data_IF_100201939606
#
_entry.id   IF_100201939606
#
_cell.length_a   1.000
_cell.length_b   1.000
_cell.length_c   1.000
_cell.angle_alpha   90.00
_cell.angle_beta   90.00
_cell.angle_gamma   90.00
#
_symmetry.space_group_name_H-M   'P 1'
#
loop_
_entity.id
_entity.type
_entity.pdbx_description
1 polymer ?
#
# COMPACT_ATOMS: atom_id res chain seq x y z
N UNK A 1 -36.25 -13.91 51.00
CA UNK A 1 -36.62 -14.20 49.71
C UNK A 1 -35.79 -13.02 49.27
N UNK A 2 -34.52 -13.28 48.74
CA UNK A 2 -33.69 -12.19 48.06
C UNK A 2 -33.86 -12.15 46.74
N UNK A 3 -34.30 -11.63 46.33
CA UNK A 3 -34.35 -10.43 44.72
C UNK A 3 -33.31 -10.94 44.21
N UNK A 4 -33.09 -11.68 42.41
CA UNK A 4 -32.17 -11.80 42.15
C UNK A 4 -31.73 -10.51 41.10
N UNK A 5 -30.77 -9.68 40.78
CA UNK A 5 -30.58 -9.08 39.82
C UNK A 5 -31.09 -9.17 38.53
N UNK A 6 -32.01 -8.82 37.80
CA UNK A 6 -32.43 -9.41 36.28
C UNK A 6 -31.83 -8.61 35.31
N UNK A 7 -31.03 -7.91 35.38
CA UNK A 7 -30.71 -7.07 34.33
C UNK A 7 -29.40 -6.97 33.89
N UNK A 8 -28.45 -7.98 33.69
CA UNK A 8 -27.56 -8.07 32.99
C UNK A 8 -27.71 -8.69 31.40
N UNK A 9 -28.72 -9.24 31.36
CA UNK A 9 -29.53 -10.26 29.93
C UNK A 9 -29.62 -9.61 29.14
N UNK A 10 -30.28 -8.40 28.77
CA UNK A 10 -31.13 -7.67 28.23
C UNK A 10 -30.80 -6.92 27.42
N UNK A 11 -29.29 -6.84 27.67
CA UNK A 11 -28.21 -5.72 26.90
C UNK A 11 -27.40 -6.08 26.15
N UNK A 12 -27.05 -7.39 26.28
CA UNK A 12 -26.54 -8.29 25.05
C UNK A 12 -27.59 -8.60 23.84
N UNK A 13 -29.19 -8.40 24.37
CA UNK A 13 -29.32 -9.03 23.21
C UNK A 13 -30.18 -7.79 22.04
N UNK A 14 -30.03 -6.64 22.76
CA UNK A 14 -29.99 -5.74 21.44
C UNK A 14 -29.15 -5.42 20.32
N UNK A 15 -27.70 -5.47 20.79
CA UNK A 15 -26.42 -5.70 19.92
C UNK A 15 -26.62 -6.68 19.09
N UNK A 16 -26.91 -7.98 19.82
CA UNK A 16 -27.39 -9.57 19.20
C UNK A 16 -28.45 -9.14 17.60
N UNK A 17 -29.37 -7.91 18.02
CA UNK A 17 -30.63 -7.66 17.09
C UNK A 17 -29.80 -7.07 15.72
N UNK A 18 -28.81 -6.04 16.07
CA UNK A 18 -28.55 -5.24 15.23
C UNK A 18 -27.66 -6.30 14.27
N UNK A 19 -27.17 -7.30 14.64
CA UNK A 19 -25.62 -7.74 13.62
C UNK A 19 -26.62 -8.62 13.08
N UNK A 20 -27.82 -9.34 13.95
CA UNK A 20 -29.42 -9.87 12.95
C UNK A 20 -29.39 -9.15 11.84
N UNK A 21 -30.44 -8.10 12.62
CA UNK A 21 -30.77 -7.30 11.16
C UNK A 21 -29.59 -7.24 10.06
N UNK A 22 -28.53 -6.65 10.18
CA UNK A 22 -27.35 -6.33 8.89
C UNK A 22 -27.35 -7.90 8.46
N UNK A 23 -27.06 -8.78 8.87
CA UNK A 23 -26.85 -10.04 8.41
C UNK A 23 -28.28 -10.38 7.37
N UNK A 24 -29.40 -10.34 7.78
CA UNK A 24 -30.26 -10.55 7.02
C UNK A 24 -30.54 -9.56 5.75
N UNK A 25 -30.21 -8.32 5.73
CA UNK A 25 -29.89 -7.37 5.01
C UNK A 25 -29.48 -7.78 3.68
N UNK A 26 -28.09 -8.06 3.83
CA UNK A 26 -27.10 -8.30 3.34
C UNK A 26 -27.08 -9.41 2.71
N UNK A 27 -27.78 -10.79 2.82
CA UNK A 27 -28.12 -11.90 2.62
C UNK A 27 -29.19 -11.93 1.87
N UNK A 28 -30.12 -11.74 2.07
CA UNK A 28 -31.20 -10.82 1.59
C UNK A 28 -31.07 -10.24 -0.25
N UNK A 29 -30.16 -9.25 0.12
CA UNK A 29 -29.61 -8.42 -0.72
C UNK A 29 -28.77 -9.29 -2.20
N UNK A 30 -28.11 -10.29 -1.02
CA UNK A 30 -27.53 -11.25 -2.03
C UNK A 30 -28.28 -12.38 -2.57
N UNK A 31 -29.38 -12.60 -2.01
CA UNK A 31 -30.34 -13.84 -2.45
C UNK A 31 -30.84 -13.08 -4.01
N UNK A 32 -31.77 -11.78 -3.53
CA UNK A 32 -32.95 -11.18 -4.38
C UNK A 32 -31.62 -11.30 -6.01
N UNK A 33 -30.43 -10.41 -5.95
CA UNK A 33 -29.61 -10.55 -6.71
C UNK A 33 -29.22 -11.58 -7.31
N UNK A 34 -28.87 -13.19 -6.70
CA UNK A 34 -28.92 -14.36 -7.69
C UNK A 34 -30.02 -14.89 -7.90
N UNK A 35 -31.12 -14.72 -7.61
CA UNK A 35 -32.76 -15.04 -8.18
C UNK A 35 -32.54 -14.06 -9.49
N UNK A 36 -32.25 -13.02 -9.78
CA UNK A 36 -32.32 -11.80 -10.88
C UNK A 36 -31.08 -12.70 -12.23
N UNK A 37 -30.04 -13.23 -11.24
CA UNK A 37 -28.67 -13.81 -12.55
C UNK A 37 -29.00 -15.11 -12.60
N UNK A 38 -30.21 -15.69 -12.33
CA UNK A 38 -30.55 -17.09 -12.76
C UNK A 38 -29.75 -18.17 -12.14
N UNK A 39 -29.26 -18.21 -10.82
CA UNK A 39 -27.89 -18.76 -10.44
C UNK A 39 -28.73 -20.49 -9.69
N UNK A 40 -27.81 -21.14 -10.14
CA UNK A 40 -28.72 -22.38 -9.80
C UNK A 40 -29.30 -22.02 -8.16
N UNK A 41 -30.47 -22.92 -8.19
CA UNK A 41 -31.07 -22.66 -6.53
C UNK A 41 -30.18 -23.39 -5.07
N UNK A 42 -29.87 -24.24 -6.02
CA UNK A 42 -28.85 -24.82 -4.22
C UNK A 42 -27.56 -24.20 -4.09
N UNK A 43 -26.54 -23.73 -5.39
CA UNK A 43 -25.78 -22.99 -5.20
C UNK A 43 -26.27 -21.47 -3.94
N UNK A 44 -27.39 -20.82 -4.81
CA UNK A 44 -27.79 -19.67 -4.33
C UNK A 44 -28.27 -19.36 -3.28
N UNK A 45 -28.91 -20.97 -2.47
CA UNK A 45 -29.01 -21.25 -1.16
C UNK A 45 -27.65 -21.14 -0.17
N UNK A 46 -26.69 -21.82 -0.55
CA UNK A 46 -25.52 -21.77 0.02
C UNK A 46 -25.18 -20.89 0.38
N UNK A 47 -24.76 -20.13 -0.36
CA UNK A 47 -24.09 -18.67 -0.41
C UNK A 47 -24.68 -17.28 0.30
N UNK A 48 -26.20 -17.63 0.10
CA UNK A 48 -26.82 -17.05 1.21
C UNK A 48 -26.84 -17.21 3.06
N UNK A 49 -26.66 -18.86 2.93
CA UNK A 49 -26.36 -19.06 4.16
C UNK A 49 -25.24 -19.21 4.66
N UNK A 50 -24.10 -18.80 3.82
CA UNK A 50 -22.88 -18.50 4.09
C UNK A 50 -22.44 -17.06 4.53
N UNK A 51 -23.24 -16.28 3.69
CA UNK A 51 -22.57 -15.37 3.97
C UNK A 51 -23.51 -14.76 5.42
N UNK A 52 -25.08 -15.11 5.59
CA UNK A 52 -25.63 -15.10 6.95
C UNK A 52 -24.64 -15.56 8.17
N UNK A 53 -24.17 -16.71 7.67
CA UNK A 53 -23.72 -16.98 9.00
C UNK A 53 -22.35 -16.49 9.54
N UNK A 54 -21.71 -16.19 8.07
CA UNK A 54 -20.38 -15.29 8.54
C UNK A 54 -20.35 -13.57 9.24
N UNK A 55 -21.61 -13.19 8.90
CA UNK A 55 -21.78 -12.09 9.29
C UNK A 55 -22.27 -12.15 10.46
N UNK A 56 -23.00 -13.00 11.04
CA UNK A 56 -23.50 -12.97 12.77
C UNK A 56 -21.97 -13.35 13.31
N UNK A 57 -21.10 -14.73 12.74
CA UNK A 57 -19.61 -15.16 12.93
C UNK A 57 -18.70 -13.49 13.43
N UNK A 58 -18.47 -13.10 12.75
CA UNK A 58 -18.05 -11.69 12.58
C UNK A 58 -18.23 -10.27 14.03
N UNK A 59 -20.00 -10.22 13.57
CA UNK A 59 -20.46 -9.65 15.01
C UNK A 59 -20.22 -10.48 16.02
N UNK A 60 -20.76 -11.24 16.19
CA UNK A 60 -20.46 -12.27 17.85
C UNK A 60 -19.19 -12.00 18.11
N UNK A 61 -18.20 -12.51 17.21
CA UNK A 61 -17.38 -12.39 17.70
C UNK A 61 -15.92 -11.44 18.03
N UNK A 62 -15.67 -10.66 17.33
CA UNK A 62 -15.72 -9.64 17.24
C UNK A 62 -16.64 -7.62 17.75
N UNK A 63 -17.51 -7.67 17.57
CA UNK A 63 -18.46 -6.85 17.95
C UNK A 63 -19.18 -6.87 19.58
N UNK A 64 -19.58 -7.43 19.21
CA UNK A 64 -20.24 -7.63 20.65
C UNK A 64 -19.63 -8.22 21.94
N UNK A 65 -18.31 -8.34 22.13
CA UNK A 65 -17.63 -8.88 23.15
C UNK A 65 -16.84 -6.89 23.42
N UNK A 66 -16.53 -6.14 22.55
CA UNK A 66 -15.76 -4.98 22.66
C UNK A 66 -16.84 -4.17 22.72
N UNK A 67 -18.35 -4.32 22.97
CA UNK A 67 -19.24 -3.02 23.14
C UNK A 67 -19.45 -2.65 24.37
N UNK A 68 -18.48 -3.84 25.65
CA UNK A 68 -18.82 -3.47 27.03
C UNK A 68 -17.96 -2.77 27.69
N UNK A 69 -16.82 -2.00 27.10
CA UNK A 69 -15.91 -1.16 27.16
C UNK A 69 -16.38 0.61 27.44
N UNK A 70 -17.64 0.74 28.00
CA UNK A 70 -18.24 1.59 28.13
C UNK A 70 -19.29 1.87 28.97
N UNK A 71 -19.66 0.91 29.79
CA UNK A 71 -20.85 0.79 30.53
C UNK A 71 -20.67 0.74 32.09
N UNK A 72 -19.36 1.22 32.39
CA UNK A 72 -19.35 1.34 34.69
C UNK A 72 -19.40 2.70 34.55
N UNK A 73 -20.35 4.53 33.73
CA UNK A 73 -20.09 5.44 34.60
C UNK A 73 -21.64 6.28 33.70
N UNK A 74 -22.88 5.73 33.79
CA UNK A 74 -23.89 6.58 34.24
C UNK A 74 -25.18 6.21 34.46
N UNK A 75 -25.91 6.09 35.74
CA UNK A 75 -27.05 5.95 36.05
C UNK A 75 -28.24 5.70 34.84
N UNK A 76 -28.03 6.15 33.85
CA UNK A 76 -28.93 6.54 32.74
C UNK A 76 -27.88 5.49 31.31
N UNK A 77 -28.46 4.40 31.14
CA UNK A 77 -27.85 3.63 30.14
C UNK A 77 -27.99 4.14 28.56
N UNK A 78 -26.70 4.45 27.79
CA UNK A 78 -26.55 4.92 26.42
C UNK A 78 -27.91 4.14 26.01
N UNK A 79 -29.04 4.83 25.07
CA UNK A 79 -29.60 4.14 24.02
C UNK A 79 -28.75 3.48 23.42
N UNK A 80 -29.76 2.21 22.68
CA UNK A 80 -28.86 1.62 21.71
C UNK A 80 -28.70 2.06 20.50
N UNK A 81 -28.93 2.92 20.12
CA UNK A 81 -28.37 4.04 18.98
C UNK A 81 -27.50 5.17 19.58
N UNK A 82 -27.28 5.36 21.08
CA UNK A 82 -26.41 5.64 21.30
C UNK A 82 -25.09 5.10 21.40
N UNK A 83 -25.15 3.40 21.66
CA UNK A 83 -24.11 2.71 21.39
C UNK A 83 -23.31 2.63 19.90
N UNK A 84 -24.82 2.23 19.22
CA UNK A 84 -23.88 2.04 18.08
C UNK A 84 -23.55 3.25 17.10
N UNK A 85 -23.91 4.60 17.34
CA UNK A 85 -23.22 5.40 17.03
C UNK A 85 -21.89 5.81 17.74
N UNK A 86 -21.73 5.14 19.06
CA UNK A 86 -20.58 5.44 19.20
C UNK A 86 -18.97 4.28 18.92
N UNK A 87 -19.69 3.38 18.57
CA UNK A 87 -19.54 2.02 18.00
C UNK A 87 -18.75 2.58 16.25
N UNK A 88 -19.50 3.12 15.56
CA UNK A 88 -19.58 3.59 14.04
C UNK A 88 -18.71 4.64 13.98
N UNK A 89 -18.46 5.97 15.26
CA UNK A 89 -17.68 6.74 15.29
C UNK A 89 -16.25 5.99 15.45
N UNK A 90 -16.16 5.00 16.75
CA UNK A 90 -14.41 4.18 17.22
C UNK A 90 -14.10 3.59 15.80
N UNK A 91 -14.81 3.04 14.93
CA UNK A 91 -14.79 2.09 13.92
C UNK A 91 -14.76 2.69 12.17
N UNK A 92 -14.83 4.09 12.53
CA UNK A 92 -15.18 4.51 10.97
C UNK A 92 -14.78 4.46 9.72
N UNK A 93 -13.26 4.41 9.99
CA UNK A 93 -12.12 4.01 9.24
C UNK A 93 -12.36 2.76 8.53
N UNK A 94 -12.46 1.46 9.63
CA UNK A 94 -12.69 0.33 9.09
C UNK A 94 -13.87 -0.07 8.58
N UNK A 95 -14.90 0.51 8.79
CA UNK A 95 -15.95 0.61 7.97
C UNK A 95 -16.37 1.19 6.77
N UNK A 96 -15.77 2.35 6.90
CA UNK A 96 -15.59 2.88 5.18
C UNK A 96 -14.46 2.14 4.54
N UNK A 97 -14.04 1.69 5.24
CA UNK A 97 -13.01 0.16 3.90
C UNK A 97 -13.49 -0.74 3.62
N UNK A 98 -14.55 -1.51 4.49
CA UNK A 98 -15.38 -2.35 4.45
C UNK A 98 -16.35 -1.79 3.23
N UNK A 99 -16.66 -0.87 3.16
CA UNK A 99 -18.36 0.17 2.35
C UNK A 99 -17.81 0.14 1.26
N UNK A 100 -16.56 0.43 1.14
CA UNK A 100 -15.48 0.93 -0.57
C UNK A 100 -15.47 -0.32 -1.30
N UNK A 101 -14.87 -1.09 -0.23
CA UNK A 101 -14.52 -2.52 -0.91
C UNK A 101 -15.79 -3.48 -1.15
N UNK A 102 -16.89 -3.54 -0.12
CA UNK A 102 -18.09 -4.07 -0.75
C UNK A 102 -18.90 -3.36 -2.12
N UNK A 103 -18.50 -1.78 -2.23
CA UNK A 103 -18.94 -0.44 -3.21
C UNK A 103 -18.18 -1.24 -4.63
N UNK A 104 -16.89 -1.23 -4.25
CA UNK A 104 -16.15 -2.10 -5.48
C UNK A 104 -16.39 -3.61 -5.92
N UNK A 105 -16.72 -4.21 -5.53
CA UNK A 105 -17.40 -6.06 -5.42
C UNK A 105 -18.37 -5.65 -6.40
N UNK A 106 -19.46 -4.97 -5.84
CA UNK A 106 -20.68 -5.00 -6.24
C UNK A 106 -20.65 -3.70 -7.86
N UNK A 107 -20.00 -3.02 -7.70
CA UNK A 107 -20.15 -2.30 -9.53
C UNK A 107 -18.79 -3.40 -9.99
N UNK A 108 -17.84 -4.38 -9.70
CA UNK A 108 -17.33 -5.26 -10.17
C UNK A 108 -18.27 -6.55 -10.83
N UNK A 109 -19.06 -6.74 -9.69
CA UNK A 109 -20.01 -8.16 -9.92
C UNK A 109 -21.62 -7.52 -11.11
N UNK A 110 -21.50 -6.48 -11.37
CA UNK A 110 -22.52 -5.88 -11.92
C UNK A 110 -21.59 -5.38 -13.62
N UNK A 111 -20.47 -5.05 -13.94
CA UNK A 111 -19.93 -4.48 -14.93
C UNK A 111 -19.51 -6.01 -15.47
N UNK A 112 -18.51 -6.86 -14.59
CA UNK A 112 -18.14 -7.53 -15.71
C UNK A 112 -18.48 -8.92 -15.69
N UNK A 113 -18.76 -9.27 -16.67
CA UNK A 113 -19.60 -11.21 -16.74
C UNK A 113 -19.25 -11.74 -16.57
N UNK A 114 -19.81 -12.93 -15.99
CA UNK A 114 -18.87 -14.26 -14.99
C UNK A 114 -18.50 -13.73 -13.45
N UNK A 115 -18.28 -12.77 -13.36
CA UNK A 115 -17.76 -11.71 -11.84
C UNK A 115 -18.02 -12.43 -10.25
N UNK A 116 -18.92 -12.74 -10.70
CA UNK A 116 -20.07 -12.99 -9.52
C UNK A 116 -19.51 -14.88 -9.61
N UNK A 117 -18.41 -15.06 -8.95
CA UNK A 117 -18.20 -16.40 -8.92
C UNK A 117 -18.17 -16.98 -7.75
N UNK A 118 -18.26 -18.32 -7.00
CA UNK A 118 -17.46 -18.40 -5.51
C UNK A 118 -16.53 -18.03 -5.38
N UNK A 119 -15.86 -18.46 -6.02
CA UNK A 119 -14.38 -18.35 -6.40
C UNK A 119 -14.04 -16.32 -5.58
N UNK A 120 -14.63 -16.02 -6.46
CA UNK A 120 -14.18 -14.27 -6.16
C UNK A 120 -15.19 -13.97 -4.89
N UNK A 121 -16.46 -14.83 -4.25
CA UNK A 121 -17.36 -14.84 -3.24
C UNK A 121 -16.12 -15.11 -1.83
N UNK A 122 -15.58 -15.58 -2.48
CA UNK A 122 -14.70 -16.38 -1.00
C UNK A 122 -13.31 -15.25 -0.81
N UNK A 123 -12.65 -14.96 -2.63
CA UNK A 123 -11.72 -13.98 -2.13
C UNK A 123 -12.09 -12.77 -1.36
N UNK A 124 -13.25 -12.55 -1.86
CA UNK A 124 -13.77 -10.71 -1.04
C UNK A 124 -13.79 -11.01 0.18
N UNK A 125 -14.29 -12.22 1.11
CA UNK A 125 -14.55 -12.38 2.33
C UNK A 125 -13.54 -12.60 3.08
N UNK A 126 -12.63 -13.16 2.09
CA UNK A 126 -10.95 -13.27 2.97
C UNK A 126 -10.09 -12.04 2.96
N UNK A 127 -10.32 -11.30 2.19
CA UNK A 127 -9.82 -9.76 1.51
C UNK A 127 -10.82 -9.63 3.03
N UNK A 128 -11.93 -9.11 3.18
CA UNK A 128 -12.48 -8.81 4.06
C UNK A 128 -12.14 -9.11 5.27
N UNK A 129 -11.55 -10.30 5.76
CA UNK A 129 -11.50 -10.87 7.10
C UNK A 129 -10.04 -10.31 7.58
N UNK A 130 -8.94 -10.41 6.44
CA UNK A 130 -7.81 -10.31 6.41
C UNK A 130 -7.46 -8.94 6.99
N UNK A 131 -8.62 -8.21 6.30
CA UNK A 131 -8.65 -6.36 6.50
C UNK A 131 -8.72 -6.08 8.15
N UNK A 132 -10.09 -6.94 8.53
CA UNK A 132 -10.10 -6.72 10.02
C UNK A 132 -9.01 -7.08 10.57
N UNK A 133 -8.50 -8.21 10.21
CA UNK A 133 -7.53 -9.11 11.27
C UNK A 133 -6.53 -8.14 11.17
N UNK A 134 -5.93 -7.69 10.25
CA UNK A 134 -5.40 -6.02 10.34
C UNK A 134 -5.21 -4.80 11.03
N UNK A 135 -6.38 -4.58 10.78
CA UNK A 135 -6.49 -3.48 11.89
C UNK A 135 -6.66 -3.30 13.10
N UNK A 136 -7.32 -4.63 13.67
CA UNK A 136 -7.24 -5.38 14.92
C UNK A 136 -6.49 -5.47 15.30
N UNK A 137 -5.29 -6.00 14.73
CA UNK A 137 -3.94 -6.71 15.78
C UNK A 137 -2.99 -5.58 15.47
N UNK A 138 -3.36 -4.41 14.26
CA UNK A 138 -2.27 -2.98 14.32
C UNK A 138 -2.31 -2.55 15.79
N UNK A 139 -3.62 -2.74 16.47
CA UNK A 139 -3.98 -1.79 17.87
C UNK A 139 -3.32 -2.61 18.84
N UNK A 140 -2.80 -3.88 18.98
CA UNK A 140 -1.64 -4.41 19.73
C UNK A 140 -0.30 -3.94 19.48
N UNK A 141 -0.20 -3.49 18.50
CA UNK A 141 1.32 -2.46 18.04
C UNK A 141 0.93 -1.20 18.23
N UNK A 142 1.56 -0.94 19.25
CA UNK A 142 1.49 0.94 19.40
C UNK A 142 2.73 1.41 18.70
N UNK A 143 3.48 0.78 18.82
CA UNK A 143 4.81 1.24 18.05
C UNK A 143 5.28 0.54 16.79
N UNK A 144 5.06 1.43 15.42
CA UNK A 144 5.40 1.39 14.44
C UNK A 144 4.17 0.56 13.71
N UNK A 145 2.58 0.88 13.89
CA UNK A 145 1.53 0.96 13.65
C UNK A 145 1.70 0.44 11.91
N UNK A 146 2.00 1.69 11.61
CA UNK A 146 2.19 1.87 9.97
C UNK A 146 3.00 0.66 9.15
N UNK A 147 4.34 0.36 9.82
CA UNK A 147 5.03 -0.69 9.29
C UNK A 147 4.22 -2.22 9.12
N UNK A 148 3.47 -2.66 10.24
CA UNK A 148 2.67 -3.64 10.63
C UNK A 148 1.70 -3.58 9.27
N UNK A 149 0.53 -2.17 9.53
CA UNK A 149 -0.30 -2.29 8.73
C UNK A 149 -0.18 -2.72 7.04
N UNK A 150 1.42 -2.21 6.54
CA UNK A 150 1.79 -1.90 5.21
C UNK A 150 2.58 -3.63 5.01
N UNK A 151 3.27 -4.01 6.44
CA UNK A 151 3.33 -5.50 5.79
C UNK A 151 2.21 -6.70 5.77
N UNK A 152 1.18 -6.40 6.43
CA UNK A 152 -0.03 -6.79 6.29
C UNK A 152 -0.98 -6.89 5.09
N UNK A 153 -0.69 -5.61 4.30
CA UNK A 153 -1.45 -5.24 3.54
C UNK A 153 -0.56 -6.01 2.22
N UNK A 154 1.05 -6.00 2.24
CA UNK A 154 1.70 -6.66 1.39
C UNK A 154 1.42 -8.24 0.93
N UNK A 155 1.15 -9.01 2.55
CA UNK A 155 0.96 -10.28 2.60
C UNK A 155 -0.32 -10.80 2.20
N UNK A 156 -1.50 -9.97 2.13
CA UNK A 156 -2.59 -9.72 1.78
C UNK A 156 -3.12 -9.72 0.07
N UNK A 157 -2.23 -8.45 -0.32
CA UNK A 157 -2.38 -8.49 -1.79
C UNK A 157 -1.32 -9.75 -2.37
N UNK A 158 -0.40 -10.09 -1.81
CA UNK A 158 0.12 -11.69 -2.35
C UNK A 158 -0.02 -12.67 -2.01
N UNK A 159 -0.94 -12.73 -1.09
CA UNK A 159 -1.47 -14.29 -0.84
C UNK A 159 -2.75 -14.51 -1.98
N UNK A 160 -3.63 -13.36 -2.09
CA UNK A 160 -4.85 -13.14 -3.00
C UNK A 160 -4.11 -12.85 -4.09
N UNK A 161 -2.97 -12.34 -4.79
CA UNK A 161 -2.54 -12.66 -6.13
C UNK A 161 -2.32 -13.99 -6.60
N UNK A 162 -1.56 -14.88 -5.58
CA UNK A 162 -1.19 -16.09 -5.95
C UNK A 162 -2.01 -17.09 -5.92
N UNK A 163 -3.64 -16.89 -5.33
CA UNK A 163 -4.34 -17.98 -5.76
C UNK A 163 -5.47 -17.57 -6.83
N UNK A 164 -5.33 -16.45 -7.35
CA UNK A 164 -6.46 -16.31 -8.51
C UNK A 164 -5.53 -15.40 -9.95
N UNK A 165 -4.10 -16.07 -10.17
CA UNK A 165 -3.33 -15.53 -11.12
C UNK A 165 -2.56 -16.71 -10.64
N UNK A 166 -2.69 -17.28 -12.22
CA UNK A 166 -1.89 -18.61 -12.55
C UNK A 166 -0.15 -17.82 -12.96
N UNK A 167 0.71 -18.30 -11.94
CA UNK A 167 2.30 -17.97 -12.32
C UNK A 167 2.31 -17.04 -11.66
N UNK A 168 1.32 -16.07 -11.29
CA UNK A 168 1.43 -15.29 -10.06
C UNK A 168 2.65 -15.41 -8.88
N UNK A 169 3.07 -16.50 -8.27
CA UNK A 169 4.32 -17.00 -7.43
C UNK A 169 5.17 -17.12 -7.85
N UNK A 170 5.09 -17.46 -9.36
CA UNK A 170 5.96 -18.28 -10.65
C UNK A 170 7.67 -17.15 -9.89
N UNK A 171 8.61 -17.81 -9.82
CA UNK A 171 9.84 -16.87 -9.86
C UNK A 171 10.51 -15.72 -10.79
N UNK A 172 9.79 -16.20 -12.19
CA UNK A 172 9.51 -14.98 -13.15
C UNK A 172 9.19 -13.92 -12.80
N UNK A 173 8.06 -14.12 -12.12
CA UNK A 173 7.03 -12.69 -11.82
C UNK A 173 7.89 -11.99 -10.24
N UNK A 174 8.56 -13.09 -9.23
CA UNK A 174 8.60 -12.74 -8.47
C UNK A 174 10.10 -11.71 -8.37
N UNK A 175 10.80 -11.91 -9.52
CA UNK A 175 11.72 -11.80 -10.20
C UNK A 175 11.28 -10.42 -10.33
N UNK A 176 10.40 -10.16 -11.07
CA UNK A 176 9.92 -8.85 -12.07
C UNK A 176 9.58 -8.19 -10.85
N UNK A 177 9.18 -8.41 -10.06
CA UNK A 177 8.49 -7.44 -8.79
C UNK A 177 9.81 -7.28 -8.10
N UNK A 178 10.60 -8.10 -7.53
CA UNK A 178 11.84 -7.28 -7.13
C UNK A 178 12.60 -6.89 -7.37
N UNK A 179 12.67 -6.82 -8.80
CA UNK A 179 13.08 -5.55 -9.83
C UNK A 179 12.76 -4.24 -10.14
N UNK A 180 11.71 -4.03 -10.18
CA UNK A 180 10.39 -3.11 -9.81
C UNK A 180 10.65 -2.72 -8.56
N UNK A 181 10.32 -3.00 -7.45
CA UNK A 181 10.97 -2.90 -5.95
C UNK A 181 12.32 -2.34 -5.66
N UNK A 182 13.50 -2.87 -6.25
CA UNK A 182 14.31 -2.02 -6.21
C UNK A 182 14.63 -0.80 -6.60
N UNK A 183 14.12 -0.53 -7.68
CA UNK A 183 14.09 1.07 -8.14
C UNK A 183 13.53 1.87 -7.35
N UNK A 184 12.10 1.37 -7.02
CA UNK A 184 11.62 2.27 -5.81
C UNK A 184 12.24 2.25 -4.88
N UNK A 185 12.92 0.84 -4.09
CA UNK A 185 13.78 1.05 -2.65
C UNK A 185 14.44 1.77 -2.62
N UNK A 186 15.45 2.22 -4.00
CA UNK A 186 17.03 2.86 -4.03
C UNK A 186 16.81 3.99 -4.09
N UNK A 187 15.08 4.75 -4.25
CA UNK A 187 14.74 6.03 -4.24
C UNK A 187 13.98 6.67 -3.09
N UNK A 188 13.57 5.51 -2.25
CA UNK A 188 13.01 5.73 -0.96
C UNK A 188 14.08 5.48 0.26
N UNK A 189 15.55 5.34 0.01
CA UNK A 189 16.67 5.25 0.76
C UNK A 189 16.78 6.51 1.21
N UNK A 190 16.93 7.63 -0.33
CA UNK A 190 16.82 8.62 -0.23
C UNK A 190 16.03 9.86 0.45
N UNK A 191 14.91 9.23 0.02
CA UNK A 191 13.34 9.79 0.50
C UNK A 191 13.31 9.84 2.35
N UNK A 192 14.03 8.87 2.64
CA UNK A 192 14.16 8.26 4.01
C UNK A 192 14.74 9.57 4.79
N UNK A 193 15.86 9.68 4.54
CA UNK A 193 16.65 10.50 5.46
C UNK A 193 15.99 12.17 5.27
N UNK A 194 14.96 12.44 3.70
CA UNK A 194 14.69 13.62 3.63
C UNK A 194 13.67 13.65 4.86
N UNK A 195 12.63 12.59 5.00
CA UNK A 195 11.78 12.49 5.74
C UNK A 195 11.82 12.85 7.44
N UNK A 196 12.88 12.20 7.65
CA UNK A 196 13.71 12.29 8.96
C UNK A 196 14.17 13.83 9.10
N UNK A 197 14.05 14.57 8.55
CA UNK A 197 14.12 16.08 8.46
C UNK A 197 13.20 17.11 8.48
N UNK A 198 12.01 15.65 8.85
CA UNK A 198 9.84 17.13 8.94
C UNK A 198 10.00 17.10 7.15
N UNK A 199 10.88 16.70 5.57
CA UNK A 199 10.58 17.30 4.89
C UNK A 199 10.07 16.32 3.86
N UNK A 200 9.55 16.80 3.05
CA UNK A 200 9.27 16.09 1.69
C UNK A 200 9.66 16.43 0.10
N UNK A 201 10.67 15.80 -0.44
CA UNK A 201 11.04 15.69 -1.89
C UNK A 201 10.54 14.96 -2.68
N UNK A 202 9.70 16.04 -3.74
CA UNK A 202 8.91 15.57 -4.79
C UNK A 202 9.63 15.77 -5.77
N UNK A 203 10.81 16.28 -6.13
CA UNK A 203 11.18 16.04 -7.10
C UNK A 203 11.63 14.95 -7.85
N UNK A 204 12.26 13.80 -6.93
CA UNK A 204 12.47 12.39 -6.93
C UNK A 204 12.52 11.79 -8.64
N UNK A 205 11.13 11.67 -9.04
CA UNK A 205 10.77 10.97 -10.19
C UNK A 205 11.34 12.10 -11.28
N UNK A 206 11.31 13.28 -11.36
CA UNK A 206 11.60 14.20 -12.31
C UNK A 206 13.49 14.28 -12.47
N UNK A 207 14.14 13.65 -11.33
CA UNK A 207 15.45 13.34 -11.37
C UNK A 207 15.80 12.25 -11.74
N UNK A 208 14.93 11.22 -11.66
CA UNK A 208 15.45 10.08 -12.13
C UNK A 208 15.27 10.23 -13.54
N UNK A 209 14.11 10.56 -14.25
CA UNK A 209 13.60 10.60 -15.63
C UNK A 209 15.02 11.73 -16.56
N UNK A 210 15.15 12.60 -15.68
CA UNK A 210 16.30 13.61 -16.35
C UNK A 210 17.75 12.73 -16.43
N UNK A 211 17.82 12.11 -15.53
CA UNK A 211 19.44 11.20 -15.47
C UNK A 211 19.55 10.65 -16.44
N UNK A 212 18.24 9.80 -16.65
CA UNK A 212 18.16 8.62 -17.45
C UNK A 212 18.46 8.68 -18.91
N UNK A 213 17.59 10.28 -19.52
CA UNK A 213 17.73 10.94 -20.34
C UNK A 213 19.49 11.62 -21.21
N UNK A 214 19.97 12.34 -19.78
CA UNK A 214 20.94 12.80 -20.09
C UNK A 214 22.04 11.71 -20.03
N UNK A 215 22.17 10.56 -19.51
CA UNK A 215 23.03 9.32 -19.56
C UNK A 215 22.74 9.12 -21.07
N UNK A 216 21.61 8.98 -21.71
CA UNK A 216 21.80 8.25 -22.95
C UNK A 216 22.31 9.57 -23.60
N UNK A 217 21.99 10.83 -23.70
CA UNK A 217 22.54 12.13 -24.47
C UNK A 217 24.23 11.96 -24.62
N UNK A 218 24.94 11.68 -23.07
CA UNK A 218 26.22 12.13 -22.87
C UNK A 218 26.99 10.20 -23.65
N UNK A 219 26.78 9.54 -23.42
CA UNK A 219 26.99 8.15 -24.44
C UNK A 219 26.79 8.81 -25.89
N UNK A 220 25.38 8.63 -26.32
CA UNK A 220 25.22 9.36 -27.76
C UNK A 220 26.25 10.22 -28.15
N UNK A 221 26.75 11.25 -27.22
CA UNK A 221 27.73 11.90 -27.96
C UNK A 221 29.05 11.18 -27.99
N UNK A 222 29.27 10.12 -27.78
CA UNK A 222 30.69 9.23 -27.74
C UNK A 222 31.06 9.05 -26.46
N UNK A 223 30.79 9.63 -25.29
CA UNK A 223 31.09 9.87 -24.19
C UNK A 223 31.66 8.06 -23.52
N UNK A 224 32.50 8.04 -22.92
CA UNK A 224 32.92 7.08 -21.88
C UNK A 224 31.78 6.27 -21.08
N UNK A 225 30.69 5.63 -20.99
CA UNK A 225 29.58 5.42 -20.02
C UNK A 225 30.14 5.14 -18.71
N UNK A 226 31.25 5.16 -18.26
CA UNK A 226 31.45 5.42 -16.84
C UNK A 226 31.78 7.29 -16.28
N UNK A 227 31.94 7.65 -17.26
CA UNK A 227 31.99 9.35 -17.04
C UNK A 227 30.83 9.41 -16.84
N UNK A 228 30.23 9.73 -18.16
CA UNK A 228 28.41 9.15 -17.82
C UNK A 228 27.98 9.65 -16.84
N UNK A 229 28.10 8.31 -16.53
CA UNK A 229 27.53 8.13 -14.99
C UNK A 229 28.18 9.21 -13.94
N UNK A 230 29.40 8.80 -13.63
CA UNK A 230 29.66 10.23 -12.85
C UNK A 230 29.04 11.59 -12.67
N UNK A 231 28.94 12.13 -14.05
CA UNK A 231 28.71 13.32 -14.03
C UNK A 231 27.00 13.67 -13.73
N UNK A 232 26.13 12.21 -14.18
CA UNK A 232 24.67 12.32 -14.25
C UNK A 232 24.97 12.14 -12.53
N UNK A 233 26.00 11.44 -12.00
CA UNK A 233 25.08 11.37 -10.11
C UNK A 233 25.71 12.66 -9.64
N UNK A 234 26.68 13.50 -10.38
CA UNK A 234 27.34 14.73 -9.54
C UNK A 234 26.22 15.71 -9.88
N UNK A 235 25.34 15.76 -10.69
CA UNK A 235 24.31 16.71 -11.36
C UNK A 235 23.44 15.88 -10.57
N UNK A 236 22.99 14.67 -9.98
CA UNK A 236 21.70 14.37 -9.11
C UNK A 236 22.02 15.52 -7.69
N UNK A 237 22.96 14.78 -6.95
CA UNK A 237 23.84 15.11 -6.41
C UNK A 237 23.93 16.56 -6.61
N UNK A 238 23.93 17.38 -6.85
CA UNK A 238 24.13 18.97 -7.06
C UNK A 238 22.73 18.91 -6.88
N UNK A 239 21.45 18.88 -7.61
CA UNK A 239 19.89 19.32 -6.93
C UNK A 239 19.46 18.92 -6.07
N UNK A 240 20.15 17.51 -5.25
CA UNK A 240 19.94 17.79 -4.02
C UNK A 240 20.72 17.90 -3.09
N UNK A 241 21.46 18.63 -2.92
CA UNK A 241 21.71 20.08 -2.35
C UNK A 241 21.33 20.57 -2.11
N UNK A 242 20.93 21.78 -3.41
CA UNK A 242 19.72 22.62 -3.67
C UNK A 242 18.92 22.68 -2.88
N UNK A 243 18.12 21.36 -3.11
CA UNK A 243 16.94 21.22 -2.54
C UNK A 243 16.52 21.61 -1.05
N UNK A 244 17.94 20.79 -0.37
CA UNK A 244 18.09 20.79 0.80
C UNK A 244 18.49 22.00 1.22
N UNK A 245 19.27 22.78 0.63
CA UNK A 245 19.66 24.69 1.12
C UNK A 245 18.58 24.88 0.93
N UNK A 246 17.54 25.07 0.23
CA UNK A 246 16.54 25.64 -0.40
C UNK A 246 15.43 25.76 0.82
N UNK A 247 15.40 24.41 0.99
CA UNK A 247 14.32 23.76 1.64
C UNK A 247 14.55 24.37 3.47
N UNK A 248 15.77 24.37 3.62
CA UNK A 248 16.29 24.70 4.84
C UNK A 248 16.02 26.51 5.17
N UNK A 249 16.37 27.48 3.84
CA UNK A 249 16.03 28.66 4.06
C UNK A 249 14.83 29.04 4.05
N UNK A 250 13.65 28.66 3.40
CA UNK A 250 12.39 29.08 3.15
C UNK A 250 11.73 28.47 3.72
N UNK A 251 12.07 27.27 4.85
CA UNK A 251 11.15 26.91 6.14
C UNK A 251 9.57 26.67 6.28
N UNK A 252 9.17 26.40 5.35
CA UNK A 252 7.40 26.40 5.09
C UNK A 252 6.78 25.41 4.22
N UNK A 253 7.69 25.86 2.49
CA UNK A 253 7.24 25.42 1.55
C UNK A 253 7.93 23.68 0.69
N UNK A 254 8.60 23.39 1.03
CA UNK A 254 9.60 22.24 0.65
C UNK A 254 8.84 21.51 -0.78
N UNK A 255 7.73 21.40 0.01
CA UNK A 255 6.88 20.55 -1.31
C UNK A 255 6.73 21.15 -2.88
N UNK A 256 6.38 22.71 -2.12
CA UNK A 256 6.51 23.25 -4.02
C UNK A 256 7.59 23.96 -4.59
N UNK A 257 8.81 23.85 -3.64
CA UNK A 257 9.52 24.19 -4.29
C UNK A 257 10.16 22.66 -4.64
N UNK A 258 10.45 21.83 -4.34
CA UNK A 258 10.92 20.53 -4.48
C UNK A 258 10.19 20.39 -6.30
N UNK A 259 8.82 20.41 -5.82
CA UNK A 259 8.22 20.07 -7.44
C UNK A 259 8.61 21.40 -8.22
N UNK A 260 8.45 22.39 -8.58
CA UNK A 260 9.37 23.73 -8.97
C UNK A 260 10.66 23.04 -9.60
N UNK A 261 11.55 22.82 -8.54
CA UNK A 261 13.10 22.30 -8.85
C UNK A 261 12.72 20.88 -10.09
N UNK A 262 11.79 20.21 -9.67
CA UNK A 262 11.46 19.04 -10.41
C UNK A 262 11.03 19.27 -12.52
N UNK A 263 9.91 20.00 -11.98
CA UNK A 263 9.73 21.17 -13.25
C UNK A 263 10.67 21.84 -14.01
N UNK A 264 11.90 22.72 -12.94
CA UNK A 264 12.77 23.25 -14.03
C UNK A 264 13.84 22.31 -14.61
N UNK A 265 14.21 20.89 -13.90
CA UNK A 265 14.88 20.08 -14.32
C UNK A 265 14.22 19.13 -15.76
N UNK A 266 13.27 19.18 -15.27
CA UNK A 266 12.09 17.89 -16.51
C UNK A 266 12.14 19.23 -17.81
N UNK A 267 12.26 20.73 -17.82
CA UNK A 267 12.06 22.02 -18.69
C UNK A 267 13.34 21.84 -19.08
N UNK A 268 14.84 21.57 -18.22
CA UNK A 268 15.67 21.51 -18.40
C UNK A 268 16.22 20.80 -19.65
N UNK A 269 15.64 19.12 -19.04
CA UNK A 269 15.89 18.37 -19.67
C UNK A 269 15.52 18.15 -21.38
N UNK A 270 14.52 18.85 -21.80
CA UNK A 270 13.68 19.09 -23.31
C UNK A 270 14.52 20.15 -23.78
N UNK A 271 15.24 20.81 -22.97
CA UNK A 271 15.74 22.19 -24.21
C UNK A 271 17.09 21.32 -24.09
N UNK A 272 17.71 20.73 -23.58
CA UNK A 272 19.26 19.94 -23.86
C UNK A 272 18.89 19.25 -25.07
N UNK A 273 17.90 18.30 -24.98
CA UNK A 273 17.33 17.29 -25.95
C UNK A 273 17.45 18.15 -27.52
N UNK A 274 16.11 19.18 -27.31
CA UNK A 274 15.69 19.53 -28.56
C UNK A 274 16.25 20.73 -28.96
N UNK A 275 16.90 21.34 -28.26
CA UNK A 275 17.49 22.80 -28.81
C UNK A 275 19.37 22.63 -29.71
N UNK A 276 19.58 22.72 -30.65
CA UNK A 276 21.03 22.22 -31.02
C UNK A 276 21.31 21.21 -30.61
N UNK A 277 20.81 20.48 -30.40
CA UNK A 277 21.04 18.66 -30.06
C UNK A 277 20.95 17.97 -31.73
N UNK A 278 22.05 17.08 -31.29
CA UNK A 278 22.12 16.31 -32.52
C UNK A 278 20.78 14.94 -32.91
N UNK A 279 20.20 15.37 -31.44
CA UNK A 279 19.06 13.84 -31.17
C UNK A 279 17.82 14.84 -31.88
N UNK A 280 17.79 16.07 -31.73
CA UNK A 280 16.42 16.74 -32.62
C UNK A 280 15.19 16.21 -31.78
N UNK A 281 15.43 15.93 -30.74
CA UNK A 281 14.02 15.78 -29.17
C UNK A 281 14.29 14.15 -29.14
N UNK A 282 15.31 13.27 -29.83
CA UNK A 282 14.52 11.84 -29.92
C UNK A 282 16.41 11.50 -29.19
N UNK A 283 16.66 10.45 -28.13
CA UNK A 283 18.16 10.71 -27.67
C UNK A 283 18.13 9.09 -27.79
N UNK A 284 19.50 8.82 -28.83
CA UNK A 284 19.62 7.73 -29.22
C UNK A 284 21.12 7.04 -28.72
N UNK A 285 21.01 6.89 -27.56
CA UNK A 285 22.15 6.27 -27.57
C UNK A 285 22.01 4.96 -27.12
N UNK A 286 23.21 3.75 -27.45
CA UNK A 286 23.24 2.60 -27.11
C UNK A 286 23.77 2.45 -25.88
N UNK A 287 22.96 1.55 -24.65
CA UNK A 287 23.53 1.31 -23.06
C UNK A 287 24.14 0.47 -23.58
N UNK A 288 25.93 0.55 -23.00
CA UNK A 288 26.28 -0.95 -22.68
C UNK A 288 26.22 -2.12 -21.95
N UNK A 289 26.23 -2.88 -23.12
CA UNK A 289 26.38 -4.58 -22.05
C UNK A 289 26.67 -4.65 -20.46
N UNK A 290 27.66 -3.98 -20.29
CA UNK A 290 28.14 -4.38 -18.80
C UNK A 290 26.68 -3.14 -18.34
N UNK A 291 25.97 -2.40 -18.96
CA UNK A 291 25.54 -1.35 -17.94
C UNK A 291 23.95 -1.99 -17.71
N UNK A 292 23.85 -2.87 -19.26
CA UNK A 292 22.49 -3.07 -19.23
C UNK A 292 22.31 -4.73 -18.02
N UNK A 293 22.99 -5.31 -17.94
CA UNK A 293 23.51 -6.43 -16.94
C UNK A 293 22.93 -5.83 -15.74
N UNK A 294 22.83 -4.55 -15.27
CA UNK A 294 22.57 -4.24 -14.42
C UNK A 294 20.96 -4.38 -13.50
N UNK A 295 20.54 -4.05 -14.88
CA UNK A 295 18.86 -3.75 -14.72
C UNK A 295 18.16 -4.40 -15.65
N UNK A 296 18.93 -5.94 -16.68
CA UNK A 296 17.84 -6.42 -17.33
C UNK A 296 17.16 -7.42 -16.30
N UNK A 297 16.22 -7.63 -16.53
CA UNK A 297 15.29 -8.67 -16.12
C UNK A 297 16.18 -10.15 -15.91
N UNK A 298 17.03 -10.29 -17.15
CA UNK A 298 17.56 -11.59 -17.68
C UNK A 298 19.11 -11.23 -16.51
N UNK A 299 19.63 -10.29 -15.99
CA UNK A 299 20.48 -10.37 -15.48
C UNK A 299 21.04 -11.30 -14.41
N UNK A 300 22.87 -11.26 -14.91
CA UNK A 300 22.79 -12.16 -13.89
C UNK A 300 24.00 -11.43 -12.67
N UNK A 301 24.00 -12.26 -11.32
CA UNK A 301 24.86 -12.00 -10.65
C UNK A 301 25.67 -13.04 -9.90
N UNK A 302 26.92 -13.20 -10.03
CA UNK A 302 28.39 -14.30 -10.02
C UNK A 302 27.88 -15.39 -10.55
N UNK A 303 26.91 -15.52 -11.92
CA UNK A 303 26.25 -16.61 -12.14
C UNK A 303 24.44 -16.91 -11.87
N UNK A 304 24.46 -16.38 -10.98
CA UNK A 304 22.94 -16.28 -10.00
C UNK A 304 22.05 -15.20 -11.34
N UNK A 305 20.85 -16.08 -11.38
CA UNK A 305 19.58 -15.47 -12.32
C UNK A 305 18.56 -14.70 -11.24
N UNK A 306 19.98 -13.71 -10.78
CA UNK A 306 19.50 -12.32 -10.07
C UNK A 306 19.83 -11.09 -10.58
N UNK A 307 19.13 -9.90 -10.95
CA UNK A 307 19.47 -8.87 -11.09
C UNK A 307 20.14 -7.86 -10.10
N UNK A 308 21.55 -7.79 -10.63
CA UNK A 308 22.25 -7.07 -9.85
C UNK A 308 21.65 -6.20 -9.19
N UNK A 309 20.88 -4.94 -9.23
CA UNK A 309 20.38 -3.94 -8.78
C UNK A 309 19.39 -4.71 -7.39
N UNK A 310 19.20 -5.57 -7.62
CA UNK A 310 18.36 -6.42 -6.37
C UNK A 310 19.27 -6.25 -5.03
N UNK A 311 20.43 -6.67 -5.08
CA UNK A 311 21.42 -6.94 -4.74
C UNK A 311 22.28 -5.53 -4.05
N UNK A 312 22.24 -4.80 -4.88
CA UNK A 312 22.49 -3.24 -4.51
C UNK A 312 21.60 -2.69 -3.61
N UNK A 313 20.59 -2.71 -4.37
CA UNK A 313 19.36 -2.48 -3.43
C UNK A 313 19.57 -2.71 -1.92
N UNK A 314 19.48 -4.34 -1.63
CA UNK A 314 19.33 -4.89 -0.15
C UNK A 314 20.77 -4.36 0.29
N UNK A 315 21.95 -4.21 -0.24
CA UNK A 315 23.14 -3.86 0.35
C UNK A 315 22.94 -2.36 0.73
N UNK A 316 22.47 -1.14 -0.02
CA UNK A 316 22.34 -0.13 0.85
C UNK A 316 21.24 -0.26 1.29
N UNK A 317 20.59 -0.96 1.47
CA UNK A 317 19.55 -0.28 2.54
C UNK A 317 20.26 -1.24 4.31
N UNK A 318 20.39 -2.24 4.13
CA UNK A 318 21.79 -3.03 5.22
C UNK A 318 22.76 -1.54 5.83
N UNK A 319 23.28 -0.81 5.04
CA UNK A 319 23.69 -0.02 5.17
C UNK A 319 23.59 1.06 6.04
N UNK A 320 22.28 1.63 5.32
CA UNK A 320 21.40 2.59 6.12
C UNK A 320 20.55 2.08 7.29
N UNK A 321 19.87 1.12 7.40
CA UNK A 321 19.61 0.63 8.38
C UNK A 321 20.72 0.12 9.70
N UNK A 322 21.82 -0.47 9.65
CA UNK A 322 23.15 -0.11 10.05
C UNK A 322 23.66 1.37 10.83
N UNK A 323 23.99 2.09 9.92
CA UNK A 323 23.92 3.62 10.00
C UNK A 323 22.75 4.56 11.00
N UNK A 324 21.36 4.12 10.55
CA UNK A 324 20.53 4.81 11.57
C UNK A 324 20.80 3.97 12.80
N UNK A 325 20.42 2.68 12.78
CA UNK A 325 20.90 1.88 14.52
C UNK A 325 22.30 2.85 15.36
N UNK A 326 22.94 2.69 14.41
CA UNK A 326 24.05 3.47 15.80
C UNK A 326 24.35 4.80 15.97
N UNK A 327 23.74 6.06 14.58
CA UNK A 327 24.35 7.38 14.70
C UNK A 327 22.80 7.64 15.09
N UNK A 328 21.38 7.30 14.78
CA UNK A 328 20.52 8.49 15.04
C UNK A 328 19.83 7.90 16.11
N UNK A 329 19.87 6.77 16.73
CA UNK A 329 19.65 5.91 17.74
C UNK A 329 20.30 6.01 19.61
N UNK A 330 21.55 6.48 18.80
CA UNK A 330 22.29 6.32 20.22
C UNK A 330 22.32 8.04 20.50
N UNK A 331 22.00 9.04 19.76
CA UNK A 331 22.64 10.36 20.04
C UNK A 331 21.01 10.63 20.21
N UNK A 332 19.83 10.10 20.25
CA UNK A 332 19.02 10.33 21.49
C UNK A 332 18.85 10.00 22.31
N UNK A 333 19.37 8.90 22.96
CA UNK A 333 19.73 8.01 24.58
C UNK A 333 20.75 8.75 25.19
N UNK A 334 21.57 9.89 24.47
CA UNK A 334 22.79 10.82 25.09
C UNK A 334 22.45 11.90 25.41
#
# INVERSE_FOLDING_TARGET
>A
MSTAPKTAYTRLSALQWVGLILAILIAGLGFIFGIVQKVVLQELIFYTAATFALVIWTWNAYVAPHAKFGAEDSGDGPSGFALARAFVYRHRVLIIALLVILGIFLIASATVTGFFNWVNIVTFLVLCALLVFTVQVSQLFVDNRSAFIGLMVLITMFTVGSIFIEGFSSGQNIKSMLLFASFLGLACVGQTLVALLGGLDLSIPFVIGASNVFLLYLIGLGMYSWIAILIVLLLGALIGWLNGILSYRLQGQALILTLGIGFAVSGLTQIVTSIGSAFAGNVFGVVPNWLKNLAAMNGTTFGLAIPPVILIWAVVAIVLIYGMKNFVVRGVNE
#
